data_IF_875572512738
#
_entry.id   IF_875572512738
#
_cell.length_a   1.000
_cell.length_b   1.000
_cell.length_c   1.000
_cell.angle_alpha   90.00
_cell.angle_beta   90.00
_cell.angle_gamma   90.00
#
_symmetry.space_group_name_H-M   'P 1'
#
loop_
_entity.id
_entity.type
_entity.pdbx_description
1 polymer ?
#
# COMPACT_ATOMS: atom_id res chain seq x y z
N UNK A 1 6.85 -39.56 -24.29
CA UNK A 1 6.96 -39.42 -25.73
C UNK A 1 8.85 -39.68 -25.73
N UNK A 2 9.45 -39.35 -25.45
CA UNK A 2 10.81 -39.83 -26.10
C UNK A 2 11.23 -41.15 -25.50
N UNK A 3 10.49 -41.04 -24.31
CA UNK A 3 11.18 -42.66 -23.88
C UNK A 3 10.52 -43.56 -25.09
N UNK A 4 9.11 -43.84 -24.91
CA UNK A 4 8.80 -45.11 -25.83
C UNK A 4 9.54 -45.13 -27.54
N UNK A 5 9.43 -44.10 -27.84
CA UNK A 5 10.21 -43.56 -29.50
C UNK A 5 11.64 -44.29 -29.01
N UNK A 6 12.25 -43.91 -27.98
CA UNK A 6 13.64 -44.75 -27.75
C UNK A 6 13.59 -46.18 -27.52
N UNK A 7 12.48 -46.99 -26.75
CA UNK A 7 12.11 -48.33 -26.25
C UNK A 7 11.85 -49.07 -27.34
N UNK A 8 11.22 -48.36 -28.89
CA UNK A 8 10.63 -48.93 -30.17
C UNK A 8 12.06 -48.58 -31.03
N UNK A 9 13.08 -48.48 -30.80
CA UNK A 9 14.17 -48.15 -31.18
C UNK A 9 15.16 -49.23 -31.02
N UNK A 10 15.36 -49.11 -29.72
CA UNK A 10 16.30 -50.49 -29.11
C UNK A 10 15.92 -51.71 -29.43
N UNK A 11 14.31 -51.84 -29.60
CA UNK A 11 14.02 -53.48 -30.09
C UNK A 11 13.96 -53.48 -31.36
N UNK A 12 14.58 -52.88 -32.52
CA UNK A 12 15.30 -52.97 -34.17
C UNK A 12 16.31 -53.53 -34.02
N UNK A 13 16.88 -54.34 -33.98
CA UNK A 13 17.96 -55.34 -34.20
C UNK A 13 19.18 -54.51 -35.48
N UNK A 14 19.88 -53.86 -35.22
CA UNK A 14 20.89 -53.58 -36.33
C UNK A 14 21.81 -51.69 -35.65
N UNK A 15 22.79 -51.72 -36.53
CA UNK A 15 23.11 -50.46 -36.76
C UNK A 15 22.28 -48.99 -35.66
N UNK A 16 20.92 -48.69 -35.78
CA UNK A 16 20.03 -48.33 -34.90
C UNK A 16 19.99 -48.16 -33.65
N UNK A 17 20.07 -49.90 -33.52
CA UNK A 17 20.21 -49.66 -31.92
C UNK A 17 21.28 -49.32 -31.14
N UNK A 18 22.04 -49.19 -32.00
CA UNK A 18 23.75 -48.84 -31.39
C UNK A 18 23.87 -47.61 -31.25
N UNK A 19 22.94 -46.72 -32.22
CA UNK A 19 22.88 -44.76 -32.51
C UNK A 19 21.75 -44.66 -31.13
N UNK A 20 21.00 -45.34 -30.76
CA UNK A 20 20.10 -45.19 -29.71
C UNK A 20 20.74 -45.47 -28.55
N UNK A 21 21.96 -46.52 -28.10
CA UNK A 21 22.05 -46.20 -27.36
C UNK A 21 23.86 -45.38 -26.44
N UNK A 22 23.94 -44.76 -27.57
CA UNK A 22 24.81 -43.83 -27.34
C UNK A 22 23.81 -42.71 -27.08
N UNK A 23 22.96 -42.11 -27.68
CA UNK A 23 21.64 -40.82 -27.31
C UNK A 23 20.98 -41.13 -25.60
N UNK A 24 21.51 -42.54 -25.38
CA UNK A 24 20.78 -42.41 -23.60
C UNK A 24 21.27 -42.09 -22.71
N UNK A 25 21.20 -40.11 -22.43
CA UNK A 25 21.23 -39.58 -21.01
C UNK A 25 21.06 -40.24 -19.93
N UNK A 26 22.09 -40.65 -19.16
CA UNK A 26 22.03 -40.81 -17.56
C UNK A 26 21.21 -40.52 -16.72
N UNK A 27 20.33 -40.70 -16.52
CA UNK A 27 18.77 -40.09 -15.57
C UNK A 27 19.64 -39.38 -13.99
N UNK A 28 21.01 -40.16 -13.86
CA UNK A 28 21.70 -39.33 -12.63
C UNK A 28 21.87 -38.18 -12.42
N UNK A 29 22.56 -37.27 -13.63
CA UNK A 29 22.53 -35.95 -13.45
C UNK A 29 21.56 -35.76 -14.04
N UNK A 30 20.64 -35.61 -14.03
CA UNK A 30 19.21 -34.72 -14.70
C UNK A 30 18.29 -35.40 -13.13
N UNK A 31 18.08 -36.03 -12.10
CA UNK A 31 17.97 -36.41 -10.78
C UNK A 31 18.52 -35.45 -10.06
N UNK A 32 20.06 -35.19 -10.05
CA UNK A 32 20.70 -34.26 -9.05
C UNK A 32 20.34 -33.20 -9.68
N UNK A 33 20.19 -32.18 -11.07
CA UNK A 33 19.61 -31.10 -11.37
C UNK A 33 18.56 -30.86 -11.07
N UNK A 34 17.57 -31.80 -11.34
CA UNK A 34 16.24 -31.51 -10.59
C UNK A 34 16.01 -31.24 -9.03
N UNK A 35 16.91 -31.89 -8.30
CA UNK A 35 17.03 -31.33 -6.65
C UNK A 35 17.17 -30.58 -6.80
N UNK A 36 18.46 -29.46 -7.37
CA UNK A 36 19.27 -28.31 -7.02
C UNK A 36 18.32 -27.39 -7.49
N UNK A 37 17.87 -27.23 -8.58
CA UNK A 37 16.85 -26.35 -9.00
C UNK A 37 15.62 -26.73 -7.77
N UNK A 38 15.23 -27.58 -7.58
CA UNK A 38 13.89 -27.59 -6.50
C UNK A 38 14.29 -27.02 -5.57
N UNK A 39 15.71 -26.90 -4.98
CA UNK A 39 16.22 -25.96 -3.71
C UNK A 39 16.17 -24.83 -4.25
N UNK A 40 16.48 -24.24 -5.05
CA UNK A 40 16.52 -22.91 -6.06
C UNK A 40 15.34 -22.19 -5.76
N UNK A 41 14.28 -23.12 -5.99
CA UNK A 41 13.44 -22.63 -6.48
C UNK A 41 12.18 -21.99 -4.78
N UNK A 42 12.49 -23.58 -4.19
CA UNK A 42 11.94 -22.90 -2.65
C UNK A 42 13.01 -21.81 -2.33
N UNK A 43 13.99 -21.52 -1.89
CA UNK A 43 14.38 -20.36 -1.76
C UNK A 43 14.07 -19.25 -2.40
N UNK A 44 13.73 -18.92 -3.42
CA UNK A 44 13.39 -18.03 -4.33
C UNK A 44 12.34 -17.75 -3.84
N UNK A 45 10.86 -18.42 -3.98
CA UNK A 45 9.43 -18.69 -4.01
C UNK A 45 9.55 -17.96 -2.15
N UNK A 46 10.38 -18.47 -0.86
CA UNK A 46 10.27 -17.96 0.16
C UNK A 46 10.82 -16.53 0.68
N UNK A 47 11.79 -16.14 -0.01
CA UNK A 47 12.30 -14.58 0.06
C UNK A 47 11.49 -13.81 -0.65
N UNK A 48 10.97 -13.94 -2.25
CA UNK A 48 9.58 -13.37 -3.02
C UNK A 48 8.22 -13.35 -1.53
N UNK A 49 8.24 -14.29 -0.66
CA UNK A 49 7.19 -14.37 0.12
C UNK A 49 7.03 -13.49 1.16
N UNK A 50 8.47 -13.77 2.05
CA UNK A 50 8.68 -12.97 3.13
C UNK A 50 8.97 -10.99 2.74
N UNK A 51 9.12 -10.55 1.46
CA UNK A 51 9.02 -9.17 1.17
C UNK A 51 7.30 -9.53 0.85
N UNK A 52 6.90 -9.36 0.32
CA UNK A 52 5.37 -9.50 0.39
C UNK A 52 4.67 -9.67 1.46
N UNK A 53 5.14 -10.61 2.59
CA UNK A 53 4.31 -10.59 3.91
C UNK A 53 5.08 -9.21 4.79
N UNK A 54 6.12 -8.95 4.09
CA UNK A 54 6.58 -7.30 4.94
C UNK A 54 5.77 -6.14 4.31
N UNK A 55 5.71 -6.35 3.63
CA UNK A 55 4.72 -5.17 2.38
C UNK A 55 3.74 -5.02 2.89
N UNK A 56 2.82 -6.15 3.21
CA UNK A 56 1.31 -6.08 3.68
C UNK A 56 1.57 -6.15 5.25
N UNK A 57 2.30 -6.50 6.01
CA UNK A 57 2.68 -5.88 7.53
C UNK A 57 2.59 -4.43 7.60
N UNK A 58 3.19 -3.49 6.95
CA UNK A 58 3.36 -1.97 6.57
C UNK A 58 1.89 -1.20 6.45
N UNK A 59 1.42 -1.75 5.20
CA UNK A 59 0.02 -1.39 4.92
C UNK A 59 -0.69 -1.39 6.09
N UNK A 60 -0.77 -2.27 7.22
CA UNK A 60 -2.09 -2.95 8.12
C UNK A 60 -1.77 -2.20 9.19
N UNK A 61 0.15 -1.84 9.42
CA UNK A 61 0.33 -1.08 10.03
C UNK A 61 -0.36 0.61 9.85
N UNK A 62 -0.33 0.73 8.99
CA UNK A 62 -0.84 2.16 8.22
C UNK A 62 -2.66 2.40 8.93
N UNK A 63 -2.86 1.24 8.02
CA UNK A 63 -4.61 1.31 8.77
C UNK A 63 -4.86 1.05 9.71
N UNK A 64 -3.90 0.27 10.57
CA UNK A 64 -4.31 1.02 12.33
C UNK A 64 -3.54 2.04 12.94
N UNK A 65 -2.75 2.44 12.71
CA UNK A 65 -2.55 3.68 12.95
C UNK A 65 -3.63 5.00 12.60
N UNK A 66 -4.00 4.97 11.04
CA UNK A 66 -4.72 5.53 11.43
C UNK A 66 -6.23 5.50 11.92
N UNK A 67 -6.64 4.42 12.16
CA UNK A 67 -8.09 4.13 12.90
C UNK A 67 -7.96 4.95 14.13
N UNK A 68 -6.43 4.62 14.76
CA UNK A 68 -6.17 4.97 16.20
C UNK A 68 -6.24 6.38 16.24
N UNK A 69 -5.70 7.03 15.08
CA UNK A 69 -5.45 8.97 14.80
C UNK A 69 -6.74 8.92 14.67
N UNK A 70 -7.74 8.59 14.10
CA UNK A 70 -9.10 9.03 14.00
C UNK A 70 -10.12 8.83 15.21
N UNK A 71 -9.80 7.99 15.67
CA UNK A 71 -10.23 7.62 17.00
C UNK A 71 -10.18 8.58 17.98
N UNK A 72 -8.64 8.87 18.38
CA UNK A 72 -8.20 9.55 19.15
C UNK A 72 -8.33 11.17 18.76
N UNK A 73 -8.35 11.50 17.73
CA UNK A 73 -9.36 12.57 16.94
C UNK A 73 -10.79 12.93 17.31
N UNK A 74 -11.38 12.11 16.95
CA UNK A 74 -13.10 12.06 17.24
C UNK A 74 -13.29 12.30 18.78
N UNK A 75 -12.33 11.36 19.71
CA UNK A 75 -12.19 11.76 21.23
C UNK A 75 -12.48 12.86 21.99
N UNK A 76 -11.25 13.94 21.28
CA UNK A 76 -11.40 15.16 21.55
C UNK A 76 -11.87 16.34 20.49
N UNK A 77 -13.19 15.78 20.40
CA UNK A 77 -13.65 16.97 19.19
C UNK A 77 -14.50 18.01 20.04
N UNK A 78 -14.38 18.06 20.91
CA UNK A 78 -14.74 19.41 22.04
C UNK A 78 -13.70 20.02 22.01
N UNK A 79 -11.98 19.72 22.37
CA UNK A 79 -11.38 20.76 22.64
C UNK A 79 -10.27 20.90 21.44
N UNK A 80 -10.50 20.22 20.10
CA UNK A 80 -10.08 20.45 18.67
C UNK A 80 -10.62 21.32 18.22
N UNK A 81 -11.94 21.74 18.31
CA UNK A 81 -12.59 22.04 17.24
C UNK A 81 -13.02 21.23 15.95
N UNK A 82 -14.46 21.39 15.62
CA UNK A 82 -14.82 20.93 14.38
C UNK A 82 -14.33 21.02 13.09
N UNK A 83 -14.16 22.00 12.62
CA UNK A 83 -12.95 22.53 11.32
C UNK A 83 -12.28 21.75 11.48
N UNK A 84 -11.30 21.98 12.73
CA UNK A 84 -10.14 21.70 12.67
C UNK A 84 -9.65 20.00 12.65
N UNK A 85 -10.95 18.95 13.28
CA UNK A 85 -11.46 17.73 13.03
C UNK A 85 -11.31 17.47 11.80
N UNK A 86 -11.94 17.89 11.11
CA UNK A 86 -12.40 17.96 9.60
C UNK A 86 -11.37 17.47 8.41
N UNK A 87 -10.30 18.82 8.98
CA UNK A 87 -9.35 19.15 8.56
C UNK A 87 -8.33 18.35 8.64
N UNK A 88 -7.55 17.55 10.03
CA UNK A 88 -6.94 16.27 10.47
C UNK A 88 -7.59 15.19 9.86
N UNK A 89 -9.22 14.77 9.57
CA UNK A 89 -9.64 13.78 9.20
C UNK A 89 -9.20 13.90 7.56
N UNK A 90 -9.93 14.75 6.88
CA UNK A 90 -9.23 14.65 5.52
C UNK A 90 -8.01 14.34 5.06
N UNK A 91 -6.84 15.01 5.64
CA UNK A 91 -5.64 14.98 5.61
C UNK A 91 -5.15 13.43 5.57
N UNK A 92 -6.08 12.53 6.96
CA UNK A 92 -5.39 11.25 6.75
C UNK A 92 -5.95 10.67 5.90
N UNK A 93 -7.00 11.02 5.35
CA UNK A 93 -7.58 9.78 4.30
C UNK A 93 -7.00 10.35 3.28
N UNK A 94 -6.41 11.49 3.02
CA UNK A 94 -5.53 11.65 1.65
C UNK A 94 -4.71 11.19 1.36
N UNK A 95 -3.90 10.48 2.70
CA UNK A 95 -2.42 10.38 2.92
C UNK A 95 -2.37 8.95 2.29
N UNK A 96 -2.72 7.64 2.29
CA UNK A 96 -2.97 6.68 1.86
C UNK A 96 -2.41 6.15 -0.24
N UNK A 97 -3.55 7.85 -0.40
CA UNK A 97 -4.05 8.07 -1.96
C UNK A 97 -2.49 8.49 -2.23
N UNK A 98 -1.89 9.71 -1.84
CA UNK A 98 -0.35 9.98 -2.56
C UNK A 98 0.87 9.11 -1.66
N UNK A 99 0.73 8.31 -1.10
CA UNK A 99 1.73 7.45 -0.45
C UNK A 99 1.46 5.83 -2.04
N UNK A 100 0.63 5.93 -2.65
CA UNK A 100 0.33 5.32 -3.51
C UNK A 100 0.75 5.95 -5.22
N UNK A 101 0.46 6.83 -5.00
CA UNK A 101 0.79 7.63 -6.27
C UNK A 101 2.54 7.69 -6.30
N UNK A 102 2.68 8.20 -4.82
CA UNK A 102 4.63 8.21 -4.69
C UNK A 102 5.13 7.27 -4.71
N UNK A 103 5.06 5.74 -4.40
CA UNK A 103 4.85 4.88 -5.08
C UNK A 103 5.02 4.39 -6.35
N UNK A 104 4.08 4.50 -7.02
CA UNK A 104 3.71 3.96 -8.27
C UNK A 104 4.60 5.33 -9.69
N UNK A 105 4.68 6.68 -9.08
CA UNK A 105 5.06 7.75 -10.24
C UNK A 105 6.83 7.20 -9.95
N UNK A 106 7.64 6.67 -9.10
CA UNK A 106 8.70 6.09 -9.43
C UNK A 106 9.15 4.94 -10.30
N UNK A 107 7.96 4.29 -10.58
CA UNK A 107 8.33 3.48 -11.61
C UNK A 107 7.83 3.50 -13.18
N UNK A 108 7.24 4.87 -13.59
CA UNK A 108 6.49 5.57 -14.47
C UNK A 108 7.05 7.28 -15.29
N UNK A 109 8.25 7.12 -15.41
CA UNK A 109 8.69 7.77 -16.39
C UNK A 109 9.45 9.79 -15.89
N UNK A 110 10.43 9.65 -15.97
CA UNK A 110 10.94 11.04 -15.43
C UNK A 110 10.61 12.53 -16.07
N UNK A 111 9.62 12.31 -16.35
CA UNK A 111 9.04 13.62 -17.24
C UNK A 111 7.68 13.92 -16.18
N UNK A 112 7.42 13.38 -15.71
CA UNK A 112 6.09 13.88 -14.72
C UNK A 112 4.71 14.08 -14.78
N UNK A 113 4.78 14.46 -15.87
CA UNK A 113 3.77 14.23 -16.71
C UNK A 113 2.40 14.05 -17.53
N UNK A 114 2.98 12.64 -17.70
CA UNK A 114 2.40 11.54 -17.57
C UNK A 114 1.34 10.67 -16.71
N UNK A 115 1.70 11.29 -15.88
CA UNK A 115 1.48 10.50 -14.65
C UNK A 115 -0.07 11.53 -14.05
N UNK A 116 0.20 13.07 -14.54
CA UNK A 116 -0.88 13.72 -14.03
C UNK A 116 -1.83 13.59 -15.69
N UNK A 117 -1.78 12.91 -16.73
CA UNK A 117 -2.59 12.65 -17.74
C UNK A 117 -3.60 11.63 -17.10
N UNK A 118 -3.15 10.48 -16.85
CA UNK A 118 -3.70 8.98 -16.09
C UNK A 118 -4.52 9.51 -14.88
N UNK A 119 -4.35 10.20 -14.36
CA UNK A 119 -5.04 11.24 -13.17
C UNK A 119 -6.33 11.81 -13.80
N UNK A 120 -6.47 12.44 -14.92
CA UNK A 120 -7.72 12.90 -15.48
C UNK A 120 -8.19 11.98 -16.52
N UNK A 121 -8.05 10.16 -16.90
CA UNK A 121 -8.63 9.52 -17.52
C UNK A 121 -10.15 9.32 -17.35
N UNK A 122 -10.90 9.69 -17.49
CA UNK A 122 -12.92 10.07 -17.49
C UNK A 122 -12.97 8.37 -18.05
N UNK A 123 -12.26 7.65 -18.09
CA UNK A 123 -12.79 6.24 -18.70
C UNK A 123 -13.20 5.12 -17.62
N UNK A 124 -12.83 5.00 -16.41
CA UNK A 124 -13.19 3.78 -15.70
C UNK A 124 -14.35 4.37 -14.74
N UNK A 125 -14.92 3.63 -14.11
CA UNK A 125 -16.34 3.94 -12.49
C UNK A 125 -16.08 2.72 -11.66
N UNK A 126 -15.09 3.39 -10.48
CA UNK A 126 -14.68 2.83 -9.23
C UNK A 126 -15.49 3.93 -8.19
N UNK A 127 -16.46 3.80 -7.61
CA UNK A 127 -17.39 4.61 -6.75
C UNK A 127 -16.78 3.56 -5.38
N UNK A 128 -16.42 4.46 -4.70
CA UNK A 128 -16.32 4.13 -3.06
C UNK A 128 -17.58 4.84 -2.82
N UNK A 129 -18.21 3.95 -1.79
CA UNK A 129 -19.44 3.78 -1.10
C UNK A 129 -18.99 4.66 0.18
N UNK A 130 -18.71 5.69 0.93
CA UNK A 130 -18.52 5.96 2.48
C UNK A 130 -19.40 6.03 3.33
N UNK A 131 -20.43 5.31 4.20
CA UNK A 131 -20.76 5.71 4.98
C UNK A 131 -20.02 6.55 6.35
N UNK A 132 -20.88 7.87 6.69
CA UNK A 132 -20.51 8.54 7.66
C UNK A 132 -22.02 8.67 8.91
N UNK A 133 -21.77 8.41 9.64
CA UNK A 133 -22.34 8.58 10.85
C UNK A 133 -22.04 9.88 11.45
N UNK A 134 -23.51 10.39 11.14
CA UNK A 134 -24.08 11.65 11.51
C UNK A 134 -24.75 11.62 13.32
N UNK A 135 -24.33 11.87 13.93
CA UNK A 135 -24.54 12.13 15.64
C UNK A 135 -25.15 13.53 15.81
N UNK A 136 -26.88 13.70 15.37
CA UNK A 136 -27.45 14.78 15.53
C UNK A 136 -27.78 15.12 17.22
N UNK A 137 -27.33 15.34 17.78
CA UNK A 137 -27.78 15.85 19.47
C UNK A 137 -28.93 16.94 19.27
N UNK A 138 -29.86 16.38 19.74
CA UNK A 138 -31.20 16.94 19.98
C UNK A 138 -31.23 17.95 21.36
N UNK A 139 -31.01 18.49 21.89
CA UNK A 139 -31.21 19.59 22.63
C UNK A 139 -32.55 19.44 23.44
N UNK A 140 -32.48 18.79 24.39
CA UNK A 140 -33.96 18.71 25.22
C UNK A 140 -35.02 17.62 24.69
N UNK A 141 -34.37 16.14 24.75
CA UNK A 141 -35.46 15.26 24.85
C UNK A 141 -34.46 13.81 25.12
N UNK A 142 -35.04 12.58 26.04
CA UNK A 142 -34.53 12.09 26.42
C UNK A 142 -34.60 10.41 25.58
N UNK A 143 -34.76 10.65 24.07
CA UNK A 143 -34.27 9.93 23.35
C UNK A 143 -32.81 9.99 22.23
N UNK A 144 -32.11 8.78 22.73
CA UNK A 144 -31.06 8.66 21.71
C UNK A 144 -31.52 7.58 19.91
N UNK A 145 -31.96 9.19 19.34
CA UNK A 145 -32.27 8.62 17.77
C UNK A 145 -30.81 8.46 16.98
N UNK A 146 -30.46 7.36 16.59
CA UNK A 146 -29.34 7.12 16.20
C UNK A 146 -29.91 7.69 14.48
N UNK A 147 -28.80 9.00 14.02
CA UNK A 147 -29.18 9.71 12.69
C UNK A 147 -29.04 9.03 11.69
N UNK A 148 -29.92 8.97 10.76
CA UNK A 148 -30.09 8.20 9.53
C UNK A 148 -28.38 8.29 8.93
N UNK A 149 -27.96 6.80 8.51
CA UNK A 149 -26.85 6.98 7.63
C UNK A 149 -26.91 7.67 6.42
N UNK A 150 -26.71 8.64 6.07
CA UNK A 150 -26.29 9.51 5.05
C UNK A 150 -25.46 8.66 4.05
N UNK A 151 -25.72 7.89 3.26
CA UNK A 151 -24.72 6.98 2.11
C UNK A 151 -23.96 8.25 1.14
N UNK A 152 -23.29 9.22 0.81
CA UNK A 152 -22.10 9.62 -0.13
C UNK A 152 -21.59 9.19 -0.81
N UNK A 153 -22.04 9.26 -2.29
CA UNK A 153 -21.35 8.68 -3.52
C UNK A 153 -19.84 9.89 -3.23
N UNK A 154 -18.83 9.46 -3.60
CA UNK A 154 -17.64 10.47 -3.48
C UNK A 154 -17.56 9.53 -5.05
N UNK A 155 -17.37 10.69 -5.61
CA UNK A 155 -16.64 10.64 -7.13
C UNK A 155 -14.67 10.44 -6.55
N UNK A 156 -14.46 9.07 -7.20
CA UNK A 156 -13.01 9.05 -6.95
C UNK A 156 -12.37 9.33 -8.26
N UNK A 157 -12.39 10.19 -8.94
CA UNK A 157 -11.94 11.02 -10.05
C UNK A 157 -11.50 12.31 -9.61
N UNK A 158 -12.36 12.77 -8.32
CA UNK A 158 -11.69 13.84 -7.69
C UNK A 158 -10.97 13.89 -6.28
N UNK A 159 -11.09 12.43 -5.75
CA UNK A 159 -10.14 12.42 -4.67
C UNK A 159 -8.88 12.16 -5.22
N UNK A 160 -7.95 12.27 -4.63
CA UNK A 160 -7.64 12.67 -3.59
C UNK A 160 -7.81 14.20 -3.32
N UNK A 161 -7.52 14.94 -4.17
CA UNK A 161 -7.51 16.12 -4.88
C UNK A 161 -8.76 17.07 -4.13
N UNK A 162 -9.87 16.53 -3.72
CA UNK A 162 -11.20 17.30 -3.19
C UNK A 162 -10.97 17.77 -1.84
N UNK A 163 -9.84 16.80 -1.21
CA UNK A 163 -10.43 16.09 0.17
C UNK A 163 -9.24 17.85 0.83
N UNK A 164 -8.55 18.24 -0.13
CA UNK A 164 -7.22 19.32 0.55
C UNK A 164 -8.25 20.68 -0.09
N UNK A 165 -8.25 21.67 0.73
CA UNK A 165 -8.63 23.02 0.91
C UNK A 165 -7.78 23.60 -0.21
N UNK A 166 -7.95 24.39 -0.97
CA UNK A 166 -7.52 24.89 -2.49
C UNK A 166 -5.95 25.38 -2.22
N UNK A 167 -5.95 25.91 -1.16
CA UNK A 167 -4.52 26.76 -0.37
C UNK A 167 -3.61 25.61 -0.49
N UNK A 168 -4.24 24.47 0.34
CA UNK A 168 -3.00 23.52 0.66
C UNK A 168 -2.45 22.14 -0.22
N UNK A 169 -3.84 21.74 -1.52
CA UNK A 169 -3.82 21.24 -2.71
C UNK A 169 -2.72 21.30 -3.64
N UNK A 170 -2.58 22.98 -3.86
CA UNK A 170 -1.65 24.04 -4.39
C UNK A 170 0.01 23.43 -4.07
N UNK A 171 0.19 23.82 -2.82
CA UNK A 171 1.09 23.34 -2.07
C UNK A 171 1.37 21.94 -2.20
N UNK A 172 0.67 21.08 -2.03
CA UNK A 172 0.62 19.52 -1.78
C UNK A 172 1.19 19.37 -3.58
N UNK A 173 0.69 19.52 -4.77
CA UNK A 173 0.99 19.13 -5.47
C UNK A 173 2.45 20.07 -6.22
N UNK A 174 3.22 20.43 -5.67
CA UNK A 174 4.02 20.77 -5.99
C UNK A 174 5.31 20.45 -5.32
N UNK A 175 4.99 19.88 -4.06
CA UNK A 175 6.10 18.89 -3.08
C UNK A 175 6.42 18.06 -3.69
N UNK A 176 7.73 17.67 -3.64
CA UNK A 176 8.58 16.41 -4.11
C UNK A 176 8.38 15.33 -3.17
N UNK A 177 8.08 15.65 -2.25
CA UNK A 177 7.31 14.01 -1.32
C UNK A 177 6.15 14.47 -0.78
N UNK A 178 5.18 14.16 -1.52
CA UNK A 178 4.04 14.79 -1.30
C UNK A 178 3.13 13.82 0.40
N UNK A 179 3.46 12.74 0.52
CA UNK A 179 3.02 11.74 1.42
C UNK A 179 3.81 12.35 2.59
N UNK A 180 4.75 12.65 2.65
CA UNK A 180 5.29 13.65 3.75
C UNK A 180 5.12 14.81 4.13
N UNK A 181 5.06 15.63 2.93
CA UNK A 181 4.05 17.16 2.83
C UNK A 181 2.64 16.42 3.82
N UNK A 182 1.81 15.73 3.51
CA UNK A 182 0.49 15.21 4.35
C UNK A 182 0.99 14.96 5.55
N UNK A 183 1.74 14.31 6.18
CA UNK A 183 1.82 14.22 7.42
C UNK A 183 2.76 14.96 7.80
N UNK A 184 3.22 16.16 7.88
CA UNK A 184 4.11 17.42 7.86
C UNK A 184 2.45 17.96 8.54
N UNK A 185 1.76 18.51 7.79
CA UNK A 185 0.49 19.24 7.55
C UNK A 185 -0.39 18.87 8.64
N UNK A 186 -0.39 17.44 8.74
CA UNK A 186 -1.23 16.57 9.88
C UNK A 186 -0.70 17.04 11.18
N UNK A 187 0.68 17.30 11.87
CA UNK A 187 1.47 17.16 12.60
C UNK A 187 0.99 18.84 13.27
N UNK A 188 1.29 19.81 12.02
CA UNK A 188 0.75 20.78 12.36
C UNK A 188 -0.57 21.63 12.84
N UNK A 189 -1.81 20.22 12.21
CA UNK A 189 -2.73 20.52 12.98
C UNK A 189 -2.89 20.09 14.19
N UNK A 190 -2.52 19.40 14.63
CA UNK A 190 -1.87 18.61 15.99
C UNK A 190 -1.54 19.43 16.93
N UNK A 191 -0.26 20.24 16.50
CA UNK A 191 0.43 21.45 16.96
C UNK A 191 -0.37 22.45 17.27
N UNK A 192 -0.55 23.24 16.84
CA UNK A 192 -1.57 23.96 16.60
C UNK A 192 -2.60 24.14 17.66
N UNK A 193 -3.14 23.39 18.30
CA UNK A 193 -4.13 23.03 19.07
C UNK A 193 -4.59 23.61 20.53
N UNK A 194 -5.19 24.26 21.09
CA UNK A 194 -5.07 24.96 21.98
C UNK A 194 -5.20 23.77 23.04
N UNK A 195 -4.30 23.87 24.14
CA UNK A 195 -4.40 23.02 25.36
C UNK A 195 -5.64 23.52 26.46
N UNK A 196 -6.33 22.47 26.72
CA UNK A 196 -7.67 22.48 27.67
C UNK A 196 -7.06 21.25 28.91
N UNK A 197 -7.84 21.49 29.92
CA UNK A 197 -7.87 20.71 30.76
C UNK A 197 -8.31 19.05 30.48
N UNK A 198 -8.37 18.79 29.58
CA UNK A 198 -9.04 17.52 28.97
C UNK A 198 -7.74 17.27 27.77
N UNK A 199 -7.46 18.12 27.45
CA UNK A 199 -6.21 18.11 26.36
C UNK A 199 -4.93 18.94 27.06
N UNK A 200 -4.00 17.82 27.30
CA UNK A 200 -3.20 18.34 27.67
C UNK A 200 -1.78 17.48 26.51
N UNK A 201 -0.81 18.58 27.42
CA UNK A 201 0.93 17.49 26.62
C UNK A 201 0.97 16.50 26.11
N UNK A 202 0.55 15.69 26.69
CA UNK A 202 0.42 14.18 26.53
C UNK A 202 -0.54 13.85 25.90
N UNK A 203 -1.79 13.77 25.58
CA UNK A 203 -2.49 13.76 24.39
C UNK A 203 -1.83 13.83 23.38
N UNK A 204 -1.33 15.38 22.92
CA UNK A 204 -0.61 16.09 22.17
C UNK A 204 0.59 15.10 21.42
N UNK A 205 1.39 15.25 22.68
CA UNK A 205 2.72 14.09 22.43
C UNK A 205 2.03 12.72 21.39
N UNK A 206 0.77 11.88 21.76
CA UNK A 206 0.12 11.19 22.09
C UNK A 206 -0.07 10.75 20.15
N UNK A 207 -0.59 11.94 19.79
CA UNK A 207 -1.32 11.78 18.50
C UNK A 207 -0.10 12.28 17.81
N UNK A 208 1.07 13.16 17.99
CA UNK A 208 1.96 13.53 16.99
C UNK A 208 3.15 12.36 16.70
N UNK A 209 3.31 11.08 18.05
CA UNK A 209 3.49 9.95 17.63
C UNK A 209 3.13 9.23 16.70
N UNK A 210 1.23 9.13 16.52
CA UNK A 210 0.58 8.32 15.89
C UNK A 210 1.06 8.50 14.33
N UNK A 211 1.33 10.30 14.23
CA UNK A 211 1.76 10.57 12.56
C UNK A 211 2.89 10.46 12.72
N UNK A 212 4.06 10.15 13.56
CA UNK A 212 5.31 9.94 13.19
C UNK A 212 5.40 8.65 12.51
N UNK A 213 4.68 7.58 13.08
CA UNK A 213 3.82 5.93 12.95
C UNK A 213 4.03 6.21 11.62
N UNK A 214 2.99 7.33 11.17
CA UNK A 214 2.94 7.11 9.52
C UNK A 214 4.29 7.30 8.64
N UNK A 215 4.39 7.98 8.99
CA UNK A 215 6.16 9.38 8.01
C UNK A 215 7.07 7.92 8.15
N UNK A 216 6.97 6.86 9.50
CA UNK A 216 7.58 5.87 9.46
C UNK A 216 7.53 4.89 8.43
N UNK A 217 5.88 4.40 8.52
CA UNK A 217 5.49 3.48 7.88
C UNK A 217 6.15 3.87 6.16
N UNK A 218 5.84 5.23 5.63
CA UNK A 218 6.25 5.15 4.54
C UNK A 218 7.75 5.31 4.16
N UNK A 219 8.68 5.77 4.75
CA UNK A 219 10.35 5.49 4.56
C UNK A 219 10.15 3.73 4.67
N UNK A 220 9.25 2.87 5.36
CA UNK A 220 9.44 1.29 5.27
C UNK A 220 9.37 0.98 3.95
N UNK A 221 7.98 1.70 3.48
CA UNK A 221 7.67 1.42 1.74
C UNK A 221 8.56 1.95 0.91
N UNK A 222 9.32 2.95 1.21
CA UNK A 222 10.42 3.09 0.52
C UNK A 222 11.31 2.11 0.04
N UNK A 223 11.57 1.58 1.49
CA UNK A 223 12.96 0.49 1.17
C UNK A 223 12.39 -0.63 0.36
N UNK A 224 10.83 -1.09 0.75
CA UNK A 224 10.34 -2.26 0.30
C UNK A 224 10.63 -2.01 -1.28
N UNK A 225 10.04 -0.47 -1.65
CA UNK A 225 9.99 -0.16 -3.19
C UNK A 225 11.73 -0.75 -3.74
N UNK A 226 12.38 0.29 -3.27
CA UNK A 226 13.76 0.41 -3.59
C UNK A 226 14.62 -0.86 -3.29
N UNK A 227 15.17 -1.69 -2.70
CA UNK A 227 15.75 -2.52 -2.17
C UNK A 227 15.20 -4.13 -3.22
N UNK A 228 15.78 -3.83 -4.26
CA UNK A 228 14.94 -5.27 -5.44
C UNK A 228 16.00 -6.49 -5.22
N UNK A 229 14.96 -7.67 -4.76
CA UNK A 229 15.84 -8.92 -4.38
C UNK A 229 17.29 -9.26 -5.32
N UNK A 230 17.91 -9.01 -5.15
CA UNK A 230 19.66 -9.29 -5.73
C UNK A 230 19.37 -9.71 -6.86
N UNK A 231 19.74 -9.14 -8.63
CA UNK A 231 19.19 -10.08 -9.72
C UNK A 231 20.04 -11.09 -10.18
N UNK A 232 21.16 -10.87 -8.99
CA UNK A 232 21.65 -12.55 -9.50
C UNK A 232 20.95 -13.88 -9.49
N UNK A 233 19.85 -13.43 -8.12
CA UNK A 233 18.98 -14.31 -7.82
C UNK A 233 17.94 -14.37 -8.45
N UNK A 234 17.83 -13.78 -9.25
CA UNK A 234 16.61 -13.46 -10.26
C UNK A 234 16.76 -13.89 -11.63
N UNK A 235 18.17 -13.96 -12.15
CA UNK A 235 18.40 -14.35 -12.82
C UNK A 235 18.67 -16.26 -13.31
N UNK A 236 19.70 -16.50 -12.26
CA UNK A 236 20.16 -18.05 -11.86
C UNK A 236 19.08 -18.86 -11.57
N UNK A 237 17.47 -19.01 -11.36
CA UNK A 237 16.95 -19.62 -10.93
C UNK A 237 15.88 -20.04 -12.43
#
# INVERSE_FOLDING_TARGET
VISIIHSVLLLHEGRLARVAARLCLSDKPHSFMASALGLLLVFRTNSAYQRFAEARKIWERILSVSRNLSRMALLFERDLGTDRLQRMLRLLATFPYMLDDHINTHQADPSGQANLKKLYDESSPDVLAVPRHVYQRERGGNRRTVGSIKIQYIDTRELPWCLLPDATRRRCAVAENRPLYITDRLAREVYGCRLTPNFTHRERATLLAMVDSLSSSMGACERIHQTAVPLNYARHA
#
